data_IF_536849673423
#
_entry.id   IF_536849673423
#
_cell.length_a   1.000
_cell.length_b   1.000
_cell.length_c   1.000
_cell.angle_alpha   90.00
_cell.angle_beta   90.00
_cell.angle_gamma   90.00
#
_symmetry.space_group_name_H-M   'P 1'
#
loop_
_entity.id
_entity.type
_entity.pdbx_description
1 polymer ?
#
# COMPACT_ATOMS: atom_id res chain seq x y z
N UNK A 1 -26.18 -13.84 -14.55
CA UNK A 1 -24.75 -14.49 -14.82
C UNK A 1 -24.20 -14.52 -13.41
N UNK A 2 -23.49 -15.61 -13.42
CA UNK A 2 -23.23 -15.37 -11.51
C UNK A 2 -21.02 -14.40 -12.21
N UNK A 3 -21.26 -13.53 -11.11
CA UNK A 3 -20.26 -12.56 -11.25
C UNK A 3 -18.91 -13.61 -11.18
N UNK A 4 -17.60 -13.48 -11.92
CA UNK A 4 -16.49 -13.84 -12.33
C UNK A 4 -15.40 -13.20 -10.82
N UNK A 5 -15.23 -13.19 -9.94
CA UNK A 5 -14.15 -12.45 -9.68
C UNK A 5 -12.58 -12.78 -10.39
N UNK A 6 -12.11 -12.07 -11.31
CA UNK A 6 -10.99 -12.44 -11.97
C UNK A 6 -9.49 -11.68 -11.97
N UNK A 7 -9.58 -10.94 -10.54
CA UNK A 7 -8.65 -10.35 -10.14
C UNK A 7 -8.64 -9.98 -8.80
N UNK A 8 -7.30 -10.25 -7.73
CA UNK A 8 -7.50 -10.24 -6.23
C UNK A 8 -5.94 -8.73 -6.13
N UNK A 9 -6.32 -7.60 -5.53
CA UNK A 9 -5.08 -6.75 -6.08
C UNK A 9 -4.99 -6.46 -4.18
N UNK A 10 -5.24 -7.22 -3.31
CA UNK A 10 -4.78 -6.69 -1.34
C UNK A 10 -4.64 -8.15 -1.05
N UNK A 11 -3.20 -8.47 -1.60
CA UNK A 11 -2.82 -9.56 -0.89
C UNK A 11 -1.52 -9.37 -0.26
N UNK A 12 -1.32 -10.34 0.87
CA UNK A 12 0.11 -10.33 1.79
C UNK A 12 0.44 -11.71 1.54
N UNK A 13 2.32 -11.29 1.80
CA UNK A 13 3.07 -11.93 1.81
C UNK A 13 3.19 -12.46 2.92
N UNK A 14 4.30 -13.13 3.42
CA UNK A 14 5.42 -13.56 4.82
C UNK A 14 6.10 -11.98 5.19
N UNK A 15 6.29 -10.84 4.54
CA UNK A 15 6.90 -10.12 4.54
C UNK A 15 5.96 -9.12 5.38
N UNK A 16 4.92 -9.08 5.48
CA UNK A 16 3.96 -8.67 6.15
C UNK A 16 3.86 -9.40 7.65
N UNK A 17 4.28 -9.73 8.14
CA UNK A 17 4.33 -10.47 9.33
C UNK A 17 3.27 -11.29 9.92
N UNK A 18 1.92 -11.23 8.95
CA UNK A 18 0.97 -11.85 9.29
C UNK A 18 0.18 -12.91 8.64
N UNK A 19 1.23 -12.74 7.32
CA UNK A 19 1.11 -14.12 6.39
C UNK A 19 2.42 -14.57 6.18
N UNK A 20 1.96 -15.83 5.66
CA UNK A 20 2.71 -17.67 5.56
C UNK A 20 3.02 -17.16 4.12
N UNK A 21 2.62 -17.24 3.42
CA UNK A 21 3.19 -17.54 1.78
C UNK A 21 4.21 -16.49 1.24
N UNK A 22 5.06 -17.47 0.15
CA UNK A 22 5.67 -16.26 -0.55
C UNK A 22 5.01 -15.39 -1.70
N UNK A 23 5.90 -14.79 -2.81
CA UNK A 23 4.46 -14.06 -3.84
C UNK A 23 4.46 -15.15 -4.24
N UNK A 24 5.30 -16.32 -4.96
CA UNK A 24 5.34 -17.48 -5.83
C UNK A 24 4.54 -18.19 -5.10
N UNK A 25 4.15 -18.69 -3.86
CA UNK A 25 2.82 -19.44 -3.69
C UNK A 25 1.67 -18.59 -4.04
N UNK A 26 1.60 -17.15 -3.57
CA UNK A 26 -0.15 -16.22 -4.01
C UNK A 26 -0.09 -16.62 -5.43
N UNK A 27 1.34 -16.96 -6.36
CA UNK A 27 0.77 -16.48 -7.57
C UNK A 27 0.45 -17.85 -8.46
N UNK A 28 0.96 -18.78 -7.93
CA UNK A 28 0.40 -20.10 -7.92
C UNK A 28 -1.15 -20.74 -7.77
N UNK A 29 -1.57 -20.20 -6.08
CA UNK A 29 -3.06 -20.25 -6.55
C UNK A 29 -4.10 -19.25 -6.83
N UNK A 30 -3.43 -18.25 -6.93
CA UNK A 30 -4.05 -17.46 -8.32
C UNK A 30 -4.54 -18.08 -9.57
N UNK A 31 -3.08 -18.35 -9.88
CA UNK A 31 -3.07 -19.44 -11.22
C UNK A 31 -4.51 -20.25 -11.68
N UNK A 32 -4.26 -21.36 -9.68
CA UNK A 32 -5.12 -22.82 -10.09
C UNK A 32 -6.54 -22.36 -9.33
N UNK A 33 -6.25 -20.78 -9.13
CA UNK A 33 -8.37 -20.79 -8.80
C UNK A 33 -8.62 -19.63 -10.21
N UNK A 34 -7.89 -19.43 -11.26
CA UNK A 34 -8.18 -18.79 -12.55
C UNK A 34 -8.53 -17.38 -12.06
N UNK A 35 -7.62 -16.91 -11.51
CA UNK A 35 -7.49 -15.50 -11.26
C UNK A 35 -6.30 -14.94 -12.82
N UNK A 36 -6.79 -13.66 -13.30
CA UNK A 36 -6.11 -13.07 -14.38
C UNK A 36 -4.90 -12.37 -13.75
N UNK A 37 -5.59 -11.09 -12.56
CA UNK A 37 -4.88 -10.04 -11.68
C UNK A 37 -4.58 -10.76 -10.60
N UNK A 38 -3.34 -10.77 -10.06
CA UNK A 38 -2.86 -10.59 -8.96
C UNK A 38 -2.20 -9.75 -8.08
N UNK A 39 -1.76 -8.75 -7.15
CA UNK A 39 -1.92 -7.62 -6.73
C UNK A 39 -0.76 -8.06 -5.08
N UNK A 40 0.34 -7.61 -5.22
CA UNK A 40 1.03 -8.02 -3.74
C UNK A 40 0.97 -6.61 -3.13
N UNK A 41 -0.05 -6.52 -1.98
CA UNK A 41 -0.05 -5.06 -1.04
C UNK A 41 0.60 -4.89 0.39
N UNK A 42 1.63 -5.69 0.35
CA UNK A 42 2.48 -6.31 1.45
C UNK A 42 2.35 -4.23 2.20
N UNK A 43 2.54 -4.44 3.72
CA UNK A 43 2.37 -3.25 4.71
C UNK A 43 3.73 -2.66 4.26
N UNK A 44 3.27 -1.62 3.90
CA UNK A 44 4.62 0.04 3.63
C UNK A 44 3.83 0.81 5.22
N UNK A 45 4.92 0.38 6.28
CA UNK A 45 4.37 0.70 7.40
C UNK A 45 4.79 0.54 8.84
N UNK A 46 4.81 1.60 9.93
CA UNK A 46 5.83 0.70 10.72
C UNK A 46 5.61 0.15 11.90
N UNK A 47 4.19 -0.66 11.46
CA UNK A 47 4.07 -2.38 12.01
C UNK A 47 5.63 -3.23 11.18
N UNK A 48 6.14 -3.47 10.48
CA UNK A 48 7.15 -4.01 10.02
C UNK A 48 7.80 -3.79 9.79
N UNK A 49 8.50 -2.45 10.58
CA UNK A 49 9.97 -2.32 10.26
C UNK A 49 9.99 -1.74 12.02
N UNK A 50 11.46 -2.06 12.97
CA UNK A 50 11.89 -1.28 13.91
C UNK A 50 12.54 0.17 13.57
N UNK A 51 13.20 0.37 12.47
CA UNK A 51 14.06 0.99 12.04
C UNK A 51 13.46 1.59 10.75
N UNK A 52 12.23 2.70 10.85
CA UNK A 52 11.58 3.38 9.40
C UNK A 52 12.49 4.15 8.55
N UNK A 53 13.56 4.93 8.73
CA UNK A 53 14.55 6.03 8.57
C UNK A 53 15.46 4.65 7.72
N UNK A 54 15.65 3.31 7.87
CA UNK A 54 16.86 2.22 6.88
C UNK A 54 15.94 1.71 5.59
N UNK A 55 16.65 2.53 4.66
CA UNK A 55 16.16 2.09 3.55
C UNK A 55 16.21 0.74 3.33
N UNK A 56 17.41 0.24 3.67
CA UNK A 56 17.47 -1.53 3.32
C UNK A 56 15.84 -2.78 4.63
N UNK A 57 15.41 -1.76 5.04
CA UNK A 57 14.49 -2.47 5.30
C UNK A 57 13.15 -2.61 4.52
N UNK A 58 13.25 -2.13 3.25
CA UNK A 58 12.20 -1.86 2.37
C UNK A 58 13.11 -2.08 1.23
N UNK A 59 13.71 -3.44 1.05
CA UNK A 59 14.65 -4.11 -0.10
C UNK A 59 13.45 -4.76 -1.01
N UNK A 60 12.32 -5.04 -0.26
CA UNK A 60 11.65 -6.11 -0.61
C UNK A 60 10.22 -5.41 -1.29
N UNK A 61 10.05 -4.23 -1.29
CA UNK A 61 9.38 -3.63 -2.24
C UNK A 61 9.99 -2.73 -3.43
N UNK A 62 11.50 -2.14 -3.16
CA UNK A 62 12.44 -1.51 -4.20
C UNK A 62 12.54 -2.91 -5.35
N UNK A 63 12.68 -3.90 -4.60
CA UNK A 63 13.21 -5.46 -5.53
C UNK A 63 11.93 -5.63 -6.44
N UNK A 64 10.79 -5.08 -6.15
CA UNK A 64 9.37 -5.82 -6.75
C UNK A 64 9.67 -5.59 -8.07
N UNK A 65 10.49 -4.63 -8.91
CA UNK A 65 10.69 -4.70 -10.14
C UNK A 65 11.37 -6.02 -11.22
N UNK A 66 11.73 -6.83 -10.11
CA UNK A 66 12.30 -8.09 -10.64
C UNK A 66 11.58 -8.76 -11.11
N UNK A 67 10.59 -8.61 -10.63
CA UNK A 67 9.40 -9.89 -10.30
C UNK A 67 8.85 -10.24 -12.07
N UNK A 68 8.90 -11.13 -12.36
CA UNK A 68 7.87 -11.25 -14.04
C UNK A 68 6.59 -10.85 -13.91
N UNK A 69 6.36 -10.11 -14.91
CA UNK A 69 4.97 -9.09 -14.97
C UNK A 69 3.59 -10.34 -15.46
N UNK A 70 4.33 -11.28 -16.43
CA UNK A 70 3.10 -12.31 -16.47
C UNK A 70 3.93 -13.61 -15.71
N UNK A 71 3.54 -14.06 -14.94
CA UNK A 71 3.65 -15.18 -13.85
C UNK A 71 2.64 -16.09 -13.65
N UNK A 72 3.04 -18.07 -14.60
CA UNK A 72 1.91 -18.37 -14.41
C UNK A 72 0.95 -18.07 -15.15
N UNK A 73 0.77 -17.48 -15.89
CA UNK A 73 -0.37 -16.36 -16.78
C UNK A 73 -1.34 -15.64 -16.33
N UNK A 74 -0.98 -15.12 -15.00
CA UNK A 74 -1.25 -14.20 -14.38
C UNK A 74 -0.65 -12.93 -14.17
N UNK A 75 -0.74 -11.89 -14.10
CA UNK A 75 -0.64 -10.58 -14.39
C UNK A 75 0.00 -9.77 -12.88
N UNK A 76 1.25 -9.55 -12.56
CA UNK A 76 1.39 -10.05 -11.28
C UNK A 76 1.59 -8.01 -11.49
N UNK A 77 1.24 -7.71 -10.30
CA UNK A 77 1.18 -5.89 -10.42
C UNK A 77 1.65 -5.74 -8.43
N UNK A 78 2.63 -4.99 -8.68
CA UNK A 78 3.88 -4.18 -7.93
C UNK A 78 3.09 -3.18 -7.03
N UNK A 79 2.31 -3.75 -5.64
CA UNK A 79 2.12 -2.70 -4.64
C UNK A 79 2.27 -2.69 -3.58
N UNK A 80 1.92 -1.47 -2.12
CA UNK A 80 2.04 -1.62 -1.22
C UNK A 80 0.77 -1.56 -0.78
N UNK A 81 0.44 -1.76 0.68
CA UNK A 81 -0.66 -1.07 1.62
C UNK A 81 -0.09 -0.40 2.48
N UNK A 82 -0.06 1.05 2.03
CA UNK A 82 0.52 2.19 2.74
C UNK A 82 -0.44 3.04 3.93
N UNK A 83 0.01 2.78 5.13
CA UNK A 83 -0.40 3.20 6.39
C UNK A 83 -0.66 4.82 6.21
N UNK A 84 -2.58 4.95 6.59
CA UNK A 84 -2.75 6.94 6.77
C UNK A 84 -2.10 6.90 8.11
N UNK A 85 -1.13 7.75 7.93
CA UNK A 85 -0.29 7.88 9.62
C UNK A 85 -0.38 8.87 10.22
N UNK A 86 -1.65 10.41 9.61
CA UNK A 86 -2.28 11.20 10.52
C UNK A 86 -3.23 11.84 10.25
N UNK A 87 -4.34 12.48 10.82
CA UNK A 87 -5.43 12.75 10.46
C UNK A 87 -5.39 14.18 9.37
N UNK A 88 -4.00 14.57 8.29
CA UNK A 88 -4.08 15.42 7.66
C UNK A 88 -3.98 14.57 6.00
N UNK A 89 -3.94 12.86 6.50
CA UNK A 89 -4.47 12.29 5.30
C UNK A 89 -2.89 12.00 4.62
N UNK A 90 -1.50 12.02 5.67
CA UNK A 90 -0.40 11.54 5.35
C UNK A 90 -0.03 10.66 4.88
N UNK A 91 0.77 9.74 4.26
CA UNK A 91 0.90 8.48 3.94
C UNK A 91 1.93 8.05 4.59
N UNK A 92 2.66 6.72 5.36
CA UNK A 92 3.24 6.14 5.37
C UNK A 92 5.02 6.86 4.72
N UNK A 93 5.99 7.19 5.13
CA UNK A 93 7.25 7.75 4.47
C UNK A 93 7.37 9.07 3.93
N UNK A 94 6.39 9.74 4.20
CA UNK A 94 6.39 10.91 3.05
C UNK A 94 7.18 11.86 3.82
N UNK A 95 7.24 12.24 5.19
CA UNK A 95 8.04 12.70 6.27
C UNK A 95 8.77 12.17 6.72
N UNK A 96 9.64 10.67 6.40
CA UNK A 96 10.21 9.91 7.10
C UNK A 96 11.66 9.96 6.18
N UNK A 97 12.48 11.04 6.85
CA UNK A 97 14.04 10.76 6.25
C UNK A 97 14.70 9.58 6.02
N UNK A 98 14.86 9.23 5.32
CA UNK A 98 16.35 8.33 4.80
C UNK A 98 17.78 8.35 5.49
N UNK A 99 17.95 8.34 6.32
CA UNK A 99 19.33 8.28 7.33
C UNK A 99 20.23 6.95 6.90
N UNK A 100 20.07 5.75 6.46
CA UNK A 100 20.80 4.57 6.00
C UNK A 100 20.54 4.13 4.90
N UNK A 101 21.28 4.25 3.98
CA UNK A 101 20.88 3.83 2.61
C UNK A 101 21.19 2.28 2.03
N UNK A 102 20.98 1.34 0.94
CA UNK A 102 21.31 0.43 0.28
C UNK A 102 22.79 1.21 0.03
N UNK A 103 24.14 -0.21 0.07
CA UNK A 103 24.95 -0.10 -0.08
C UNK A 103 25.50 0.18 -1.47
N UNK A 104 26.11 1.30 -1.96
CA UNK A 104 26.23 1.53 -3.40
C UNK A 104 25.74 2.40 -3.63
N UNK A 105 24.74 3.10 -3.14
CA UNK A 105 23.73 4.17 -3.59
C UNK A 105 23.30 5.26 -2.56
N UNK A 106 23.35 6.77 -3.83
CA UNK A 106 23.53 8.05 -2.80
C UNK A 106 22.29 8.45 -2.78
N UNK A 107 20.88 7.78 -2.66
CA UNK A 107 19.69 8.00 -2.78
C UNK A 107 19.48 9.39 -2.12
N UNK A 108 19.77 9.14 -0.85
CA UNK A 108 19.05 9.47 0.37
C UNK A 108 18.82 10.92 0.87
N UNK A 109 19.30 11.80 -0.05
CA UNK A 109 19.28 13.41 0.40
C UNK A 109 18.20 14.42 0.12
N UNK A 110 17.62 13.73 -0.89
CA UNK A 110 16.64 14.65 -2.17
C UNK A 110 14.83 13.81 -1.85
N UNK A 111 15.19 12.76 -1.28
CA UNK A 111 13.60 12.05 -1.80
C UNK A 111 13.76 11.76 0.11
N UNK A 112 12.26 11.53 -0.21
CA UNK A 112 11.47 11.21 1.19
C UNK A 112 11.53 9.43 0.96
N UNK A 113 11.23 8.60 2.04
CA UNK A 113 11.27 7.07 2.16
C UNK A 113 10.35 6.53 1.25
N UNK A 114 9.11 7.45 1.15
CA UNK A 114 7.55 7.19 0.29
C UNK A 114 8.51 7.08 -0.88
N UNK A 115 8.97 8.22 -1.45
CA UNK A 115 9.51 8.74 -2.68
C UNK A 115 10.09 6.94 -3.33
N UNK A 116 11.06 7.02 -2.37
CA UNK A 116 12.17 5.67 -2.61
C UNK A 116 11.61 4.19 -2.96
N UNK A 117 11.04 4.27 -1.82
CA UNK A 117 10.50 2.87 -1.88
C UNK A 117 9.05 2.87 -3.18
N UNK A 118 8.47 3.39 -3.25
CA UNK A 118 7.04 3.63 -4.04
C UNK A 118 7.51 3.80 -5.76
N UNK A 119 8.60 4.15 -5.87
CA UNK A 119 9.08 4.65 -7.36
C UNK A 119 8.62 3.55 -8.39
N UNK A 120 8.82 2.32 -8.27
CA UNK A 120 9.11 1.21 -8.87
C UNK A 120 7.44 0.61 -8.76
N UNK A 121 6.45 0.79 -8.03
CA UNK A 121 4.73 0.13 -8.12
C UNK A 121 4.41 0.85 -8.85
N UNK A 122 3.43 -0.15 -9.15
CA UNK A 122 2.11 -0.05 -9.83
C UNK A 122 1.31 0.60 -9.50
N UNK A 123 0.97 0.35 -7.92
CA UNK A 123 -0.04 0.95 -7.38
C UNK A 123 -0.17 1.07 -5.78
N UNK A 124 -0.79 1.73 -5.01
CA UNK A 124 -0.85 1.60 -3.52
C UNK A 124 -2.66 1.17 -3.06
N UNK A 125 -2.60 1.02 -2.12
CA UNK A 125 -3.96 0.67 -1.04
C UNK A 125 -3.07 1.69 0.01
N UNK A 126 -3.85 2.63 0.25
CA UNK A 126 -3.95 3.42 1.60
C UNK A 126 -5.30 3.41 2.46
N UNK A 127 -4.65 2.79 3.79
CA UNK A 127 -5.53 2.03 4.75
C UNK A 127 -5.07 2.94 6.07
N UNK A 128 -6.10 2.79 7.07
CA UNK A 128 -5.93 3.19 8.38
C UNK A 128 -5.76 1.72 9.08
N UNK A 129 -4.51 1.73 9.96
CA UNK A 129 -4.33 0.08 10.71
C UNK A 129 -4.40 1.30 12.46
N UNK A 130 -3.94 2.16 12.69
CA UNK A 130 -4.17 2.83 14.00
C UNK A 130 -5.10 3.80 14.01
N UNK A 131 -6.15 3.52 14.62
CA UNK A 131 -7.32 4.72 14.50
C UNK A 131 -6.86 5.62 15.32
N UNK A 132 -6.58 6.25 16.28
CA UNK A 132 -6.07 6.61 17.20
C UNK A 132 -5.44 7.90 17.05
N UNK A 133 -5.00 7.94 15.39
CA UNK A 133 -4.73 9.22 14.50
C UNK A 133 -5.44 9.99 14.40
N UNK A 134 -7.15 9.72 14.69
CA UNK A 134 -8.22 10.14 14.28
C UNK A 134 -9.05 10.49 15.79
N UNK A 135 -8.58 10.46 16.67
CA UNK A 135 -8.87 10.53 17.92
C UNK A 135 -9.48 11.98 18.58
N UNK A 136 -10.68 11.78 18.56
CA UNK A 136 -11.52 13.35 18.84
C UNK A 136 -11.61 13.99 17.32
N UNK A 137 -11.64 13.29 16.29
CA UNK A 137 -11.92 14.27 15.14
C UNK A 137 -13.25 13.95 14.76
N UNK A 138 -13.60 15.37 14.19
CA UNK A 138 -14.86 15.18 13.61
C UNK A 138 -14.84 14.06 12.28
N UNK A 139 -16.50 14.03 11.65
CA UNK A 139 -16.81 13.66 10.33
C UNK A 139 -16.04 14.20 9.47
N UNK A 140 -15.96 15.50 9.28
CA UNK A 140 -15.46 16.31 8.47
C UNK A 140 -13.98 16.39 8.05
N UNK A 141 -13.40 16.18 9.19
CA UNK A 141 -11.90 15.76 9.66
C UNK A 141 -11.49 14.47 9.05
N UNK A 142 -12.46 13.46 9.64
CA UNK A 142 -11.70 12.07 8.80
C UNK A 142 -12.62 11.62 7.53
N UNK A 143 -13.57 12.85 6.95
CA UNK A 143 -13.61 12.39 5.34
C UNK A 143 -12.72 13.08 4.51
N UNK A 144 -11.85 14.30 5.55
CA UNK A 144 -10.63 14.80 4.73
C UNK A 144 -9.69 14.32 4.53
N UNK A 145 -9.43 13.53 5.68
CA UNK A 145 -8.10 12.54 5.54
C UNK A 145 -7.96 11.75 4.79
N UNK A 146 -9.42 11.12 4.26
CA UNK A 146 -9.60 9.80 3.24
C UNK A 146 -9.68 10.32 1.91
N UNK A 147 -10.07 11.77 1.64
CA UNK A 147 -9.86 12.20 0.21
C UNK A 147 -8.03 12.71 0.78
N UNK A 148 -7.65 13.32 1.23
CA UNK A 148 -6.16 13.36 1.04
C UNK A 148 -5.46 12.16 0.73
N UNK A 149 -5.79 11.42 1.52
CA UNK A 149 -4.57 9.98 1.30
C UNK A 149 -4.95 9.54 -0.28
N UNK A 150 -6.16 10.01 -0.91
CA UNK A 150 -5.91 9.49 -2.36
C UNK A 150 -5.15 9.95 -3.46
N UNK A 151 -5.20 11.50 -2.87
CA UNK A 151 -4.24 12.67 -3.98
C UNK A 151 -3.16 11.97 -4.32
N UNK A 152 -2.04 11.28 -3.89
CA UNK A 152 -1.05 10.35 -4.61
C UNK A 152 -1.83 9.90 -5.77
N UNK A 153 -0.70 10.15 -7.20
CA UNK A 153 -1.73 9.62 -8.42
C UNK A 153 -1.18 7.66 -8.05
N UNK A 154 -0.34 7.31 -7.53
CA UNK A 154 -0.44 6.13 -7.34
C UNK A 154 -1.36 5.22 -6.26
N UNK A 155 -2.10 5.94 -5.59
CA UNK A 155 -2.99 5.73 -4.74
C UNK A 155 -3.97 4.89 -5.44
N UNK A 156 -4.53 4.02 -5.83
CA UNK A 156 -5.98 3.28 -6.77
C UNK A 156 -7.08 3.32 -5.62
N UNK A 157 -6.71 2.81 -4.45
CA UNK A 157 -7.93 2.45 -3.34
C UNK A 157 -7.38 2.56 -1.81
N UNK A 158 -8.80 2.85 -1.39
CA UNK A 158 -8.94 2.67 0.01
C UNK A 158 -9.00 1.15 0.47
N UNK A 159 -8.19 0.78 1.44
CA UNK A 159 -7.83 -0.28 2.13
C UNK A 159 -9.25 -0.41 3.17
N UNK A 160 -10.04 -1.80 3.42
CA UNK A 160 -10.69 -2.05 4.91
C UNK A 160 -11.17 -1.29 5.41
N UNK A 161 -11.77 -0.24 5.00
CA UNK A 161 -12.42 1.19 5.45
C UNK A 161 -13.38 0.59 7.04
N UNK A 162 -14.03 -0.13 7.05
CA UNK A 162 -15.10 -0.65 7.97
C UNK A 162 -14.14 -0.94 8.93
N UNK A 163 -12.92 -1.41 8.88
CA UNK A 163 -12.03 -2.23 9.94
C UNK A 163 -11.63 -1.24 10.58
N UNK A 164 -11.11 0.54 10.18
CA UNK A 164 -10.81 1.45 10.87
C UNK A 164 -11.66 1.28 12.26
N UNK A 165 -13.25 1.85 12.02
CA UNK A 165 -14.14 1.91 12.23
C UNK A 165 -14.58 3.05 12.94
N UNK A 166 -13.44 4.49 11.91
CA UNK A 166 -13.44 6.11 11.45
C UNK A 166 -14.74 6.03 10.89
N UNK A 167 -15.80 7.05 11.08
CA UNK A 167 -16.85 7.50 10.49
C UNK A 167 -16.28 8.69 9.52
N UNK A 168 -16.88 8.51 7.97
CA UNK A 168 -16.15 9.57 6.99
C UNK A 168 -17.79 9.79 5.80
N UNK A 169 -17.90 10.59 4.88
CA UNK A 169 -18.65 10.66 4.61
C UNK A 169 -18.48 9.99 2.93
N UNK A 170 -18.83 9.08 2.81
CA UNK A 170 -18.40 7.82 1.83
C UNK A 170 -18.85 8.47 0.47
N UNK A 171 -19.95 9.47 0.37
CA UNK A 171 -20.20 9.82 -1.52
C UNK A 171 -19.28 11.28 -1.53
N UNK A 172 -18.84 11.65 -0.69
CA UNK A 172 -17.12 12.71 -0.69
C UNK A 172 -16.38 12.08 -1.47
N UNK A 173 -15.64 11.45 -0.76
CA UNK A 173 -14.90 10.40 -0.97
C UNK A 173 -14.69 9.69 -2.62
N UNK A 174 -15.95 8.98 -2.55
CA UNK A 174 -16.21 8.37 -4.24
C UNK A 174 -16.29 9.31 -5.09
N UNK A 175 -17.15 10.61 -4.86
CA UNK A 175 -17.18 12.08 -5.86
C UNK A 175 -15.50 12.37 -6.09
N UNK A 176 -14.39 12.89 -5.13
CA UNK A 176 -13.09 12.64 -5.15
C UNK A 176 -12.54 11.50 -6.11
N UNK A 177 -12.64 10.68 -5.65
CA UNK A 177 -12.13 8.88 -6.49
C UNK A 177 -12.13 9.27 -7.55
N UNK A 178 -14.27 9.40 -8.34
CA UNK A 178 -13.84 9.18 -9.45
C UNK A 178 -13.61 10.40 -10.47
N UNK A 179 -13.05 11.94 -9.57
CA UNK A 179 -12.02 12.81 -10.20
C UNK A 179 -10.69 13.05 -10.06
N UNK A 180 -10.38 11.58 -10.09
CA UNK A 180 -8.82 11.25 -10.42
C UNK A 180 -9.05 10.31 -12.03
#
# INVERSE_FOLDING_TARGET
>A
MPYLLSCDIHTHTMFSAHAYSTIEENVYWAAERGLQVLGSADHLSSMVTACPNDLRSYQFFINQDIWPRIWSGVLVLRGAEADIVSLDGSLFGEDTPVTLDIAGDSYSRQHSLFDLVTRNLDYLVASVHNPQIAEGATLAQTTEMYITALDPPQVFTLGHTGRSGLPFQTDEVLLHAKAQ
#
